data_IF_625936656734
#
_entry.id   IF_625936656734
#
_cell.length_a   1.000
_cell.length_b   1.000
_cell.length_c   1.000
_cell.angle_alpha   90.00
_cell.angle_beta   90.00
_cell.angle_gamma   90.00
#
_symmetry.space_group_name_H-M   'P 1'
#
loop_
_entity.id
_entity.type
_entity.pdbx_description
1 polymer ?
#
# COMPACT_ATOMS: atom_id res chain seq x y z
N UNK A 1 3.37 15.78 -4.03
CA UNK A 1 2.29 14.64 -3.95
C UNK A 1 3.03 13.37 -5.24
N UNK A 2 2.68 12.29 -4.87
CA UNK A 2 3.49 10.96 -5.07
C UNK A 2 2.48 10.71 -6.17
N UNK A 3 2.69 10.18 -7.14
CA UNK A 3 1.87 9.21 -7.78
C UNK A 3 2.04 7.67 -7.86
N UNK A 4 1.36 6.54 -8.03
CA UNK A 4 1.00 5.73 -7.85
C UNK A 4 0.67 4.64 -8.57
N UNK A 5 1.00 3.29 -9.22
CA UNK A 5 -0.10 2.69 -9.91
C UNK A 5 0.73 1.17 -9.64
N UNK A 6 -0.54 0.03 -9.39
CA UNK A 6 -0.54 -1.08 -9.25
C UNK A 6 -1.09 -1.98 -9.37
N UNK A 7 -0.48 -3.04 -9.08
CA UNK A 7 -1.85 -4.55 -9.32
C UNK A 7 -2.07 -5.37 -8.04
N UNK A 8 -3.45 -5.57 -7.85
CA UNK A 8 -3.88 -6.19 -6.57
C UNK A 8 -4.79 -7.25 -6.59
N UNK A 9 -4.57 -8.38 -5.71
CA UNK A 9 -5.28 -9.40 -6.05
C UNK A 9 -6.15 -9.83 -4.43
N UNK A 10 -7.06 -10.02 -4.65
CA UNK A 10 -8.13 -10.84 -3.35
C UNK A 10 -8.26 -12.66 -3.63
N UNK A 11 -8.15 -12.93 -2.16
CA UNK A 11 -8.26 -14.51 -2.19
C UNK A 11 -9.16 -14.38 -0.93
N UNK A 12 -10.63 -14.59 -1.36
CA UNK A 12 -11.79 -14.30 -0.26
C UNK A 12 -11.68 -15.70 0.76
N UNK A 13 -11.83 -15.84 2.01
CA UNK A 13 -11.81 -17.19 2.71
C UNK A 13 -13.02 -17.55 3.21
N UNK A 14 -13.90 -16.92 2.54
CA UNK A 14 -15.91 -16.34 2.67
C UNK A 14 -15.92 -15.82 2.49
N UNK A 15 -17.71 -14.70 2.98
CA UNK A 15 -18.37 -13.70 2.84
C UNK A 15 -17.76 -12.00 2.90
N UNK A 16 -16.77 -12.98 4.47
CA UNK A 16 -16.34 -11.96 5.19
C UNK A 16 -14.89 -11.56 4.55
N UNK A 17 -13.95 -12.40 4.75
CA UNK A 17 -12.62 -12.12 5.17
C UNK A 17 -11.76 -12.49 3.86
N UNK A 18 -10.69 -11.84 3.33
CA UNK A 18 -9.71 -12.22 2.18
C UNK A 18 -8.25 -11.94 2.21
N UNK A 19 -7.61 -12.69 1.99
CA UNK A 19 -5.72 -11.99 1.82
C UNK A 19 -5.96 -11.09 0.66
N UNK A 20 -5.36 -10.20 0.80
CA UNK A 20 -5.16 -9.09 -0.03
C UNK A 20 -3.19 -9.45 -0.57
N UNK A 21 -2.98 -9.41 -1.54
CA UNK A 21 -1.73 -8.87 -2.26
C UNK A 21 -1.48 -8.08 -3.30
N UNK A 22 -0.34 -7.26 -3.42
CA UNK A 22 -0.43 -6.13 -4.52
C UNK A 22 1.27 -5.90 -4.29
N UNK A 23 1.68 -5.15 -5.70
CA UNK A 23 2.60 -4.81 -5.93
C UNK A 23 2.06 -3.57 -6.66
N UNK A 24 2.72 -2.28 -6.07
CA UNK A 24 2.59 -0.84 -6.25
C UNK A 24 4.00 -0.39 -6.74
N UNK A 25 4.33 0.17 -7.79
CA UNK A 25 4.79 1.52 -7.78
C UNK A 25 5.05 2.96 -7.56
N UNK A 26 5.51 3.42 -6.47
CA UNK A 26 5.25 4.72 -6.23
C UNK A 26 6.54 5.57 -6.05
N UNK A 27 5.93 6.71 -6.73
CA UNK A 27 7.31 7.94 -6.65
C UNK A 27 7.09 8.70 -5.17
N UNK A 28 8.26 8.75 -4.71
CA UNK A 28 8.31 9.25 -3.16
C UNK A 28 8.95 10.84 -3.44
N UNK A 29 8.14 11.62 -3.20
CA UNK A 29 8.00 13.20 -3.33
C UNK A 29 9.43 13.75 -3.05
N UNK A 30 9.89 12.84 -2.49
CA UNK A 30 11.78 13.23 -1.60
C UNK A 30 12.54 12.34 -0.96
N UNK A 31 13.68 12.31 -1.91
CA UNK A 31 14.66 12.45 -2.67
C UNK A 31 13.77 11.97 -4.11
N UNK A 32 12.65 11.69 -4.65
CA UNK A 32 12.28 11.23 -6.10
C UNK A 32 12.67 9.60 -6.42
N UNK A 33 11.98 8.85 -5.44
CA UNK A 33 12.56 7.43 -5.43
C UNK A 33 11.59 6.73 -5.87
N UNK A 34 11.62 5.84 -6.84
CA UNK A 34 10.66 5.07 -7.17
C UNK A 34 10.47 3.97 -6.15
N UNK A 35 9.49 3.41 -5.26
CA UNK A 35 9.43 2.26 -4.50
C UNK A 35 8.72 1.24 -5.35
N UNK A 36 8.91 -0.08 -5.03
CA UNK A 36 8.17 -0.76 -5.64
C UNK A 36 7.53 -1.69 -4.20
N UNK A 37 6.50 -1.19 -3.17
CA UNK A 37 6.25 -2.12 -2.40
C UNK A 37 5.31 -3.48 -3.03
N UNK A 38 5.96 -4.50 -2.48
CA UNK A 38 5.09 -5.56 -2.49
C UNK A 38 4.41 -5.61 -1.04
N UNK A 39 3.22 -5.94 -0.75
CA UNK A 39 2.05 -5.90 0.03
C UNK A 39 1.63 -7.23 -0.02
N UNK A 40 1.21 -7.63 1.69
CA UNK A 40 0.65 -8.70 1.46
C UNK A 40 -0.68 -8.68 3.17
N UNK A 41 -1.95 -8.88 2.98
CA UNK A 41 -2.20 -8.96 4.22
C UNK A 41 -3.45 -9.42 4.18
N UNK A 42 -4.52 -9.19 5.40
CA UNK A 42 -6.02 -9.04 5.54
C UNK A 42 -6.73 -8.55 5.96
N UNK A 43 -7.90 -8.55 4.78
CA UNK A 43 -9.19 -8.04 4.69
C UNK A 43 -10.52 -8.34 5.37
N UNK A 44 -11.38 -7.52 5.59
CA UNK A 44 -12.94 -7.71 6.07
C UNK A 44 -13.42 -6.93 5.37
N UNK A 45 -14.49 -7.62 4.78
CA UNK A 45 -15.70 -7.21 4.06
C UNK A 45 -16.80 -6.32 5.47
N UNK A 46 -17.22 -5.25 5.05
CA UNK A 46 -17.53 -4.83 6.47
C UNK A 46 -19.52 -4.53 5.94
N UNK A 47 -19.48 -4.16 4.92
CA UNK A 47 -21.06 -4.61 4.16
C UNK A 47 -20.93 -5.27 2.53
N UNK A 48 -21.62 -6.34 2.52
CA UNK A 48 -22.22 -6.90 1.53
C UNK A 48 -23.06 -6.06 0.52
N UNK A 49 -22.79 -5.55 -0.79
CA UNK A 49 -23.56 -4.46 -1.54
C UNK A 49 -23.74 -4.85 -2.72
N UNK A 50 -24.89 -4.25 -3.35
CA UNK A 50 -24.72 -3.89 -4.92
C UNK A 50 -24.78 -2.33 -5.39
N UNK A 51 -23.91 -1.96 -5.82
CA UNK A 51 -23.00 -2.30 -6.53
C UNK A 51 -21.42 -2.39 -6.39
N UNK A 52 -21.38 -2.48 -4.77
CA UNK A 52 -20.36 -3.58 -4.10
C UNK A 52 -20.25 -3.03 -2.74
N UNK A 53 -19.10 -3.43 -1.93
CA UNK A 53 -18.83 -4.06 -0.72
C UNK A 53 -18.06 -2.76 -0.17
N UNK A 54 -18.22 -2.26 1.05
CA UNK A 54 -17.05 -1.90 1.43
C UNK A 54 -16.51 -2.65 2.63
N UNK A 55 -14.94 -2.16 2.60
CA UNK A 55 -13.98 -3.01 3.06
C UNK A 55 -12.83 -2.58 4.15
N UNK A 56 -12.15 -3.55 4.83
CA UNK A 56 -10.75 -2.95 5.13
C UNK A 56 -9.95 -3.63 5.20
N UNK A 57 -8.61 -2.97 4.89
CA UNK A 57 -7.61 -4.10 5.34
C UNK A 57 -6.26 -3.74 5.76
N UNK A 58 -5.58 -4.54 6.43
CA UNK A 58 -4.60 -3.96 7.03
C UNK A 58 -3.72 -5.07 6.09
N UNK A 59 -2.71 -4.23 5.13
CA UNK A 59 -1.01 -5.27 4.86
C UNK A 59 -0.04 -4.51 5.39
N UNK A 60 0.50 -5.61 5.27
CA UNK A 60 2.54 -5.32 5.36
C UNK A 60 2.81 -5.70 4.37
N UNK A 61 4.62 -4.73 3.95
CA UNK A 61 4.83 -5.51 2.89
C UNK A 61 6.35 -4.74 2.57
N UNK A 62 7.30 -4.93 1.70
CA UNK A 62 8.21 -4.64 1.89
C UNK A 62 8.75 -3.58 0.73
N UNK A 63 9.49 -2.72 0.98
CA UNK A 63 10.07 -1.90 -0.59
C UNK A 63 11.16 -2.03 -1.04
N UNK A 64 12.25 -2.18 -1.69
CA UNK A 64 13.08 -2.03 -2.16
C UNK A 64 13.32 -0.65 -2.61
N UNK A 65 14.67 0.37 -1.64
CA UNK A 65 14.61 1.34 -2.12
C UNK A 65 15.88 1.75 -2.88
N UNK A 66 16.53 2.04 -3.94
CA UNK A 66 17.96 2.90 -4.57
C UNK A 66 18.26 4.31 -4.15
N UNK A 67 19.41 4.49 -3.00
CA UNK A 67 19.16 5.55 -2.71
C UNK A 67 20.55 6.53 -3.01
N UNK A 68 21.09 7.01 -4.31
CA UNK A 68 21.93 7.27 -4.89
C UNK A 68 23.09 8.29 -4.27
N UNK A 69 22.58 9.22 -2.82
CA UNK A 69 23.28 9.84 -2.00
C UNK A 69 23.48 9.74 -0.31
N UNK A 70 22.73 8.26 -0.08
CA UNK A 70 22.66 8.33 1.38
C UNK A 70 21.80 9.05 2.35
N UNK A 71 21.10 8.59 2.83
CA UNK A 71 19.93 9.33 3.66
C UNK A 71 19.19 8.65 4.70
N UNK A 72 19.54 9.46 5.68
CA UNK A 72 18.84 9.17 7.05
C UNK A 72 17.71 9.58 7.18
N UNK A 73 16.70 8.60 6.74
CA UNK A 73 15.15 8.69 7.13
C UNK A 73 14.35 8.44 7.94
N UNK A 74 13.51 9.39 8.38
CA UNK A 74 12.57 9.45 9.67
C UNK A 74 11.73 8.09 8.84
N UNK A 75 10.83 7.92 10.01
CA UNK A 75 9.17 7.40 9.56
C UNK A 75 8.58 8.12 9.00
N UNK A 76 7.87 7.85 7.74
CA UNK A 76 7.20 8.34 6.82
C UNK A 76 5.59 7.98 7.04
N UNK A 77 4.97 9.14 6.85
CA UNK A 77 3.18 8.87 7.36
C UNK A 77 2.61 9.58 6.26
N UNK A 78 1.61 8.90 5.35
CA UNK A 78 1.04 9.51 4.35
C UNK A 78 -0.47 8.90 3.95
N UNK A 79 -1.19 9.97 3.13
CA UNK A 79 -2.40 10.08 3.31
C UNK A 79 -2.77 9.67 1.81
N UNK A 80 -3.78 8.84 1.01
CA UNK A 80 -3.99 9.31 -0.33
C UNK A 80 -5.56 8.44 -0.38
N UNK A 81 -5.93 9.62 -1.43
CA UNK A 81 -6.95 8.69 -2.49
C UNK A 81 -6.85 8.41 -3.45
N UNK A 82 -7.21 7.13 -3.49
CA UNK A 82 -6.96 5.79 -4.65
C UNK A 82 -8.41 5.69 -5.44
N UNK A 83 -7.83 5.65 -6.98
CA UNK A 83 -8.86 4.60 -7.57
C UNK A 83 -8.59 3.47 -8.35
N UNK A 84 -9.15 3.09 -8.60
CA UNK A 84 -9.37 1.93 -9.41
C UNK A 84 -9.74 1.59 -10.77
N UNK A 85 -10.30 0.67 -11.81
CA UNK A 85 -11.23 -0.15 -12.34
C UNK A 85 -12.30 -0.20 -11.79
N UNK A 86 -11.84 -1.25 -10.23
CA UNK A 86 -12.74 -1.53 -9.71
C UNK A 86 -13.41 -1.06 -8.38
N UNK A 87 -12.75 0.16 -7.60
CA UNK A 87 -12.56 0.45 -6.71
C UNK A 87 -12.33 1.80 -6.31
N UNK A 88 -13.09 2.39 -5.33
CA UNK A 88 -12.25 3.73 -4.79
C UNK A 88 -12.38 3.42 -3.72
N UNK A 89 -10.88 3.69 -3.03
CA UNK A 89 -10.39 3.86 -1.56
C UNK A 89 -9.35 5.12 -1.06
N UNK A 90 -9.37 5.05 0.36
CA UNK A 90 -8.80 5.72 1.19
C UNK A 90 -7.17 4.65 1.39
N UNK A 91 -6.39 5.15 1.21
CA UNK A 91 -4.90 4.68 2.04
C UNK A 91 -4.84 5.57 3.10
N UNK A 92 -3.78 4.87 4.49
CA UNK A 92 -2.85 5.44 5.36
C UNK A 92 -2.13 4.26 5.40
N UNK A 93 -1.11 5.31 5.12
CA UNK A 93 0.31 4.31 5.10
C UNK A 93 1.43 4.87 5.73
N UNK A 94 2.15 3.82 6.77
CA UNK A 94 3.41 4.09 7.55
C UNK A 94 4.49 3.21 6.84
N UNK A 95 5.64 3.87 6.97
CA UNK A 95 7.13 3.52 6.03
C UNK A 95 8.01 3.65 7.19
N UNK A 96 8.26 2.51 7.68
CA UNK A 96 9.67 2.66 8.29
C UNK A 96 10.57 2.14 7.49
N UNK A 97 12.11 3.25 7.49
CA UNK A 97 13.53 2.61 7.01
C UNK A 97 14.33 1.90 8.45
N UNK A 98 14.37 0.24 8.72
CA UNK A 98 15.08 -0.07 9.34
C UNK A 98 16.61 -0.03 8.85
N UNK A 99 17.40 1.09 9.31
CA UNK A 99 19.07 1.29 9.58
C UNK A 99 19.28 2.43 7.96
N UNK A 100 19.52 3.42 8.26
CA UNK A 100 19.36 4.20 6.87
C UNK A 100 20.89 4.78 6.76
N UNK A 101 21.67 3.53 6.59
CA UNK A 101 23.09 3.69 6.08
C UNK A 101 23.84 3.00 4.79
N UNK A 102 22.88 2.71 3.68
CA UNK A 102 23.26 1.90 2.42
C UNK A 102 22.37 2.21 1.47
N UNK A 103 23.44 2.71 0.64
CA UNK A 103 23.10 2.85 -0.70
C UNK A 103 22.11 1.75 -1.50
N UNK A 104 21.68 0.67 -0.84
CA UNK A 104 20.56 -0.07 -1.20
C UNK A 104 19.61 -0.50 0.41
N UNK A 105 18.43 -0.15 0.68
CA UNK A 105 17.77 -0.46 1.68
C UNK A 105 16.13 -0.94 1.79
N UNK A 106 15.87 -0.99 2.68
CA UNK A 106 14.69 -1.80 2.18
C UNK A 106 13.47 -1.24 3.18
N UNK A 107 12.76 -0.74 2.66
CA UNK A 107 11.67 -0.20 3.36
C UNK A 107 10.64 -1.04 3.89
N UNK A 108 9.88 -1.15 5.25
CA UNK A 108 8.55 -1.96 6.08
C UNK A 108 7.60 -0.83 5.92
N UNK A 109 6.76 -1.46 4.88
CA UNK A 109 5.38 -0.53 4.61
C UNK A 109 4.68 -0.91 4.92
N UNK A 110 3.93 0.03 5.90
CA UNK A 110 2.58 -0.63 6.70
C UNK A 110 0.86 0.17 6.34
N UNK A 111 0.33 -0.12 5.32
CA UNK A 111 -0.66 0.64 4.45
C UNK A 111 -1.90 -0.33 5.03
N UNK A 112 -3.17 0.96 5.46
CA UNK A 112 -3.91 0.36 5.94
C UNK A 112 -5.52 1.05 4.69
N UNK A 113 -6.28 0.39 4.44
CA UNK A 113 -6.93 0.86 3.27
C UNK A 113 -8.40 0.40 3.78
N UNK A 114 -8.86 1.19 3.24
CA UNK A 114 -10.62 1.34 3.52
C UNK A 114 -11.14 1.99 1.94
N UNK A 115 -11.71 1.37 1.40
CA UNK A 115 -12.47 1.35 0.38
C UNK A 115 -13.49 0.36 -0.28
N UNK A 116 -14.42 0.67 -1.30
CA UNK A 116 -15.89 0.67 -1.51
C UNK A 116 -15.38 0.16 -3.47
N UNK A 117 -16.26 -0.98 -3.01
CA UNK A 117 -16.17 -2.01 -4.89
C UNK A 117 -16.76 -1.17 -5.67
N UNK A 118 -16.72 -1.04 -7.04
CA UNK A 118 -17.65 -0.16 -7.77
C UNK A 118 -18.55 -1.05 -8.63
N UNK A 119 -18.06 -2.33 -8.32
CA UNK A 119 -19.05 -3.27 -9.16
C UNK A 119 -18.39 -4.49 -8.72
#
# INVERSE_FOLDING_TARGET
MGWGAGAFWDVFLGSTFFFRGGIKAEDFVDPGIFLFPATIGIGARLTEGSPGDLYLIGDAGFAPTFYPGGASVSPYYDVGLGYSFTRVFFEAKVAIIPNANYVNGTLLYFPLTVGIHLF
#
